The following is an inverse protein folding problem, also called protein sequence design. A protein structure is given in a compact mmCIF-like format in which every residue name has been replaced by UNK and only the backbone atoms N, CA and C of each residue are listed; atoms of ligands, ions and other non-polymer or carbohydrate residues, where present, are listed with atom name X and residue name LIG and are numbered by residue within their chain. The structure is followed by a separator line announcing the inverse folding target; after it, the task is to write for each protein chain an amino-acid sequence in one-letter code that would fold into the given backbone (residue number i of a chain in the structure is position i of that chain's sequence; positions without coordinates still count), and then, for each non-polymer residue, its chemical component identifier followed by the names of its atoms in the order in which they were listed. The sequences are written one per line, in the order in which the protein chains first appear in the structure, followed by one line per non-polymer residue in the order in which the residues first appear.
data_IF_972012737178
#
_entry.id   IF_972012737178
#
_cell.length_a   1.000
_cell.length_b   1.000
_cell.length_c   1.000
_cell.angle_alpha   90.00
_cell.angle_beta   90.00
_cell.angle_gamma   90.00
#
_symmetry.space_group_name_H-M   'P 1'
#
loop_
_entity.id
_entity.type
_entity.pdbx_description
1 polymer ?
#
# COMPACT_ATOMS: atom_id res chain seq x y z
N UNK A 1 20.14 16.68 -48.59
CA UNK A 1 20.93 16.62 -47.18
C UNK A 1 19.61 16.69 -46.65
N UNK A 2 19.51 15.24 -45.95
CA UNK A 2 18.04 15.45 -44.79
C UNK A 2 18.62 15.85 -43.91
N UNK A 3 18.10 16.85 -43.11
CA UNK A 3 18.23 17.53 -41.93
C UNK A 3 18.04 16.71 -40.90
N UNK A 4 19.29 16.71 -40.37
CA UNK A 4 19.14 15.23 -39.40
C UNK A 4 18.10 15.60 -38.48
N UNK A 5 17.53 14.70 -37.58
CA UNK A 5 16.20 14.46 -37.13
C UNK A 5 17.02 14.02 -35.43
N UNK A 6 17.57 15.25 -35.27
CA UNK A 6 18.02 15.04 -33.95
C UNK A 6 17.24 15.13 -33.13
N UNK A 7 16.35 14.36 -32.72
CA UNK A 7 15.84 14.54 -31.52
C UNK A 7 16.54 14.73 -29.91
N UNK A 8 16.63 15.73 -29.89
CA UNK A 8 17.50 15.91 -28.81
C UNK A 8 17.45 15.59 -27.59
N UNK A 9 18.37 14.99 -26.83
CA UNK A 9 18.23 14.38 -25.55
C UNK A 9 17.44 15.50 -24.30
N UNK A 10 17.64 16.71 -24.70
CA UNK A 10 16.77 17.77 -23.80
C UNK A 10 15.29 18.24 -24.30
N UNK A 11 14.82 17.43 -25.41
CA UNK A 11 13.66 17.55 -25.86
C UNK A 11 12.99 16.19 -25.00
N UNK A 12 13.21 16.28 -23.43
CA UNK A 12 12.73 14.79 -23.24
C UNK A 12 11.38 15.88 -22.29
N UNK A 13 10.02 15.53 -22.63
CA UNK A 13 8.85 16.32 -21.79
C UNK A 13 9.26 15.85 -20.43
N UNK A 14 8.92 16.74 -19.46
CA UNK A 14 8.98 17.08 -18.36
C UNK A 14 7.52 16.56 -17.56
N UNK A 15 7.54 15.55 -16.97
CA UNK A 15 6.09 14.93 -16.83
C UNK A 15 5.65 15.96 -15.54
N UNK A 16 4.92 16.84 -16.14
CA UNK A 16 4.19 17.83 -15.22
C UNK A 16 3.05 16.78 -14.40
N UNK A 17 2.93 16.10 -12.97
CA UNK A 17 2.30 15.55 -12.20
C UNK A 17 1.99 16.94 -11.41
N UNK A 18 0.68 17.47 -11.26
CA UNK A 18 0.29 18.48 -10.31
C UNK A 18 -0.12 17.31 -9.04
N UNK A 19 1.00 17.67 -7.85
CA UNK A 19 1.02 16.84 -6.42
C UNK A 19 -0.91 17.91 -6.14
N UNK A 20 -1.54 16.82 -5.97
CA UNK A 20 -2.77 17.08 -5.40
C UNK A 20 -2.24 17.20 -3.77
N UNK A 21 -2.74 18.00 -3.26
CA UNK A 21 -2.73 17.75 -1.64
C UNK A 21 -3.12 17.00 -0.58
N UNK A 22 -3.73 15.87 -1.04
CA UNK A 22 -4.20 14.51 -0.56
C UNK A 22 -3.34 14.15 0.27
N UNK A 23 -2.37 14.27 0.53
CA UNK A 23 -1.38 13.78 1.28
C UNK A 23 -1.88 13.87 2.96
N UNK A 24 -2.81 14.69 3.10
CA UNK A 24 -4.00 14.97 4.59
C UNK A 24 -4.53 14.26 4.57
N UNK A 25 -5.33 13.95 3.37
CA UNK A 25 -6.57 13.00 3.09
C UNK A 25 -6.32 11.69 3.26
N UNK A 26 -4.95 11.10 2.32
CA UNK A 26 -4.91 9.24 2.42
C UNK A 26 -3.94 9.51 3.27
N UNK A 27 -2.99 10.38 3.94
CA UNK A 27 -2.59 10.12 5.08
C UNK A 27 -3.05 8.66 6.09
N UNK A 28 -1.93 7.63 6.23
CA UNK A 28 -2.34 6.72 6.50
C UNK A 28 -2.25 7.01 7.97
N UNK A 29 -2.73 7.29 8.72
CA UNK A 29 -2.35 7.30 10.17
C UNK A 29 -1.95 6.45 10.67
N UNK A 30 -1.16 6.77 11.95
CA UNK A 30 -0.34 5.08 12.34
C UNK A 30 -0.78 4.87 13.18
N UNK A 31 -1.39 3.63 12.76
CA UNK A 31 -2.33 2.59 13.37
C UNK A 31 -1.23 2.05 14.03
N UNK A 32 -0.28 2.42 14.62
CA UNK A 32 0.10 1.39 15.79
C UNK A 32 -0.62 0.82 16.73
N UNK A 33 -1.09 -0.28 16.45
CA UNK A 33 -1.75 -0.95 18.22
C UNK A 33 -0.70 -1.58 18.80
N UNK A 34 -1.33 -0.93 20.40
CA UNK A 34 -0.42 -1.41 20.71
C UNK A 34 -0.39 -2.77 21.75
N UNK A 35 0.51 -3.22 22.28
CA UNK A 35 0.59 -5.03 22.36
C UNK A 35 -0.44 -6.00 22.67
N UNK A 36 -1.63 -5.20 23.37
CA UNK A 36 -2.92 -5.67 23.99
C UNK A 36 -3.62 -5.76 23.08
N UNK A 37 -3.54 -4.62 22.14
CA UNK A 37 -4.64 -4.78 20.68
C UNK A 37 -4.29 -5.80 19.82
N UNK A 38 -2.67 -5.67 19.90
CA UNK A 38 -2.17 -7.19 18.66
C UNK A 38 -2.67 -8.42 19.49
N UNK A 39 -2.70 -8.89 20.70
CA UNK A 39 -2.64 -9.82 21.22
C UNK A 39 -4.05 -10.20 21.32
N UNK A 40 -5.49 -9.35 21.53
CA UNK A 40 -6.89 -9.46 21.39
C UNK A 40 -7.20 -9.68 20.05
N UNK A 41 -6.94 -9.62 18.60
CA UNK A 41 -6.75 -10.10 17.95
C UNK A 41 -6.34 -10.89 17.00
N UNK A 42 -5.03 -10.94 17.92
CA UNK A 42 -4.25 -12.79 17.45
C UNK A 42 -5.34 -13.55 18.74
N UNK A 43 -5.83 -13.37 19.58
CA UNK A 43 -6.84 -14.31 20.05
C UNK A 43 -8.01 -14.82 19.43
N UNK A 44 -8.82 -13.47 19.14
CA UNK A 44 -9.82 -13.42 18.37
C UNK A 44 -9.61 -13.89 16.87
N UNK A 45 -8.74 -14.06 15.99
CA UNK A 45 -8.01 -14.60 14.75
C UNK A 45 -8.11 -16.64 15.40
N UNK A 46 -7.59 -17.02 16.27
CA UNK A 46 -7.37 -18.51 16.54
C UNK A 46 -8.54 -18.50 16.57
N UNK A 47 -9.34 -18.10 17.62
CA UNK A 47 -11.23 -19.09 18.11
C UNK A 47 -11.79 -18.71 16.68
N UNK A 48 -11.69 -18.08 15.58
CA UNK A 48 -12.59 -18.16 14.26
C UNK A 48 -11.82 -19.16 13.62
N UNK A 49 -10.52 -19.59 13.49
CA UNK A 49 -10.08 -20.54 13.15
C UNK A 49 -10.06 -22.24 14.01
N UNK A 50 -10.18 -22.12 15.07
CA UNK A 50 -10.37 -23.09 15.46
C UNK A 50 -11.68 -23.82 15.45
N UNK A 51 -12.70 -22.64 15.89
CA UNK A 51 -14.73 -23.05 15.58
C UNK A 51 -14.76 -23.45 14.08
N UNK A 52 -13.72 -23.33 13.06
CA UNK A 52 -13.85 -23.91 11.63
C UNK A 52 -12.86 -25.03 11.17
N UNK A 53 -12.26 -25.35 11.96
CA UNK A 53 -11.24 -26.18 11.87
C UNK A 53 -12.14 -27.94 11.83
N UNK A 54 -12.11 -28.30 11.04
CA UNK A 54 -13.14 -29.72 10.79
C UNK A 54 -12.65 -30.56 11.85
N UNK A 55 -13.61 -31.52 12.37
CA UNK A 55 -13.72 -32.32 13.53
C UNK A 55 -12.33 -33.59 13.27
N UNK A 56 -12.59 -34.03 11.70
CA UNK A 56 -11.15 -34.98 11.27
C UNK A 56 -9.76 -34.36 11.57
N UNK A 57 -9.57 -33.01 11.75
CA UNK A 57 -8.00 -32.22 11.69
C UNK A 57 -7.47 -32.59 13.06
N UNK A 58 -8.69 -32.51 14.37
CA UNK A 58 -8.39 -31.90 15.60
C UNK A 58 -7.51 -32.95 16.51
#
# INVERSE_FOLDING_TARGET
MEPDDVTNLNDVMVPSEEVHPDHREHAKQSKHLDDEDLERRTQHEREIVDAQRPESDR
#
